data_IF_063161989110
#
_entry.id   IF_063161989110
#
_cell.length_a   1.000
_cell.length_b   1.000
_cell.length_c   1.000
_cell.angle_alpha   90.00
_cell.angle_beta   90.00
_cell.angle_gamma   90.00
#
_symmetry.space_group_name_H-M   'P 1'
#
loop_
_entity.id
_entity.type
_entity.pdbx_description
1 polymer ?
#
# COMPACT_ATOMS: atom_id res chain seq x y z
N UNK A 1 20.71 7.51 -1.97
CA UNK A 1 20.71 6.52 -1.47
C UNK A 1 18.99 5.95 -2.40
N UNK A 2 18.00 6.56 -1.78
CA UNK A 2 16.59 6.76 -2.17
C UNK A 2 16.09 6.91 -4.02
N UNK A 3 17.14 7.83 -4.62
CA UNK A 3 17.35 7.71 -6.14
C UNK A 3 18.02 6.83 -6.61
N UNK A 4 18.32 5.48 -5.93
CA UNK A 4 18.95 4.40 -6.63
C UNK A 4 16.96 3.67 -6.22
N UNK A 5 16.32 3.63 -5.27
CA UNK A 5 15.34 2.71 -5.08
C UNK A 5 14.27 3.14 -6.20
N UNK A 6 14.39 4.64 -6.45
CA UNK A 6 13.61 5.42 -7.27
C UNK A 6 13.55 4.82 -8.79
N UNK A 7 15.09 4.76 -8.53
CA UNK A 7 15.13 4.28 -10.39
C UNK A 7 14.65 2.55 -10.47
N UNK A 8 15.17 1.88 -9.79
CA UNK A 8 15.05 0.34 -9.86
C UNK A 8 13.42 0.25 -9.76
N UNK A 9 12.62 1.16 -8.99
CA UNK A 9 11.51 1.20 -8.92
C UNK A 9 10.72 1.05 -10.37
N UNK A 10 11.30 2.58 -11.22
CA UNK A 10 10.75 3.11 -12.46
C UNK A 10 11.41 1.90 -13.36
N UNK A 11 12.72 0.96 -13.17
CA UNK A 11 12.68 -0.05 -14.36
C UNK A 11 11.88 -0.97 -13.96
N UNK A 12 11.70 -1.51 -13.02
CA UNK A 12 10.45 -2.48 -12.68
C UNK A 12 9.45 -1.91 -13.08
N UNK A 13 9.02 -0.64 -13.12
CA UNK A 13 7.76 -0.42 -13.92
C UNK A 13 7.48 -0.68 -15.01
N UNK A 14 8.13 -0.17 -15.82
CA UNK A 14 8.51 0.12 -16.88
C UNK A 14 8.83 -1.59 -17.65
N UNK A 15 9.35 -2.57 -17.27
CA UNK A 15 8.93 -3.96 -17.87
C UNK A 15 7.93 -4.28 -17.45
N UNK A 16 7.15 -4.33 -15.99
CA UNK A 16 6.05 -4.65 -15.79
C UNK A 16 4.22 -4.49 -17.18
N UNK A 17 4.84 -3.07 -17.87
CA UNK A 17 4.53 -2.53 -18.31
C UNK A 17 4.39 -3.63 -19.95
N UNK A 18 6.00 -3.68 -20.70
CA UNK A 18 6.20 -3.88 -21.48
C UNK A 18 6.04 -5.57 -21.95
N UNK A 19 6.22 -6.56 -20.26
CA UNK A 19 5.57 -8.00 -20.83
C UNK A 19 4.51 -7.90 -21.26
N UNK A 20 3.41 -6.85 -20.65
CA UNK A 20 1.74 -6.98 -21.27
C UNK A 20 1.90 -7.02 -22.46
N UNK A 21 2.45 -5.82 -22.99
CA UNK A 21 2.42 -5.11 -24.88
C UNK A 21 3.17 -6.92 -25.28
N UNK A 22 4.02 -7.40 -25.51
CA UNK A 22 4.71 -8.45 -25.79
C UNK A 22 3.47 -9.68 -25.48
N UNK A 23 2.53 -10.50 -25.26
CA UNK A 23 2.25 -11.17 -23.97
C UNK A 23 0.54 -11.96 -25.86
N UNK A 24 1.16 -11.42 -26.95
CA UNK A 24 0.43 -12.41 -28.01
C UNK A 24 1.38 -13.48 -28.08
N UNK A 25 2.41 -14.03 -27.67
CA UNK A 25 3.31 -15.70 -27.90
C UNK A 25 3.92 -15.70 -27.20
N UNK A 26 3.89 -17.28 -26.23
CA UNK A 26 4.66 -18.33 -26.22
C UNK A 26 5.63 -18.16 -25.12
N UNK A 27 5.52 -19.18 -23.83
CA UNK A 27 6.36 -20.04 -23.53
C UNK A 27 7.49 -19.61 -23.18
N UNK A 28 7.83 -18.47 -22.30
CA UNK A 28 8.88 -17.96 -22.09
C UNK A 28 8.97 -17.50 -20.54
N UNK A 29 8.04 -17.66 -19.74
CA UNK A 29 7.96 -17.07 -19.04
C UNK A 29 7.81 -17.38 -16.76
N UNK A 30 8.35 -18.44 -16.97
CA UNK A 30 9.13 -18.95 -15.38
C UNK A 30 9.98 -18.11 -15.10
N UNK A 31 11.21 -17.82 -16.28
CA UNK A 31 12.53 -17.55 -15.77
C UNK A 31 12.75 -16.03 -15.28
N UNK A 32 11.40 -15.29 -15.85
CA UNK A 32 11.48 -13.74 -16.18
C UNK A 32 10.42 -13.63 -14.53
N UNK A 33 9.49 -14.34 -14.38
CA UNK A 33 8.92 -14.12 -13.41
C UNK A 33 9.98 -14.25 -11.92
N UNK A 34 10.46 -15.31 -12.05
CA UNK A 34 11.69 -15.67 -11.06
C UNK A 34 12.36 -14.39 -10.79
N UNK A 35 12.82 -13.72 -11.70
CA UNK A 35 14.15 -12.76 -11.23
C UNK A 35 13.40 -11.74 -11.09
N UNK A 36 11.72 -11.41 -11.76
CA UNK A 36 11.26 -10.37 -11.43
C UNK A 36 11.03 -10.10 -9.96
N UNK A 37 10.31 -11.59 -9.28
CA UNK A 37 10.44 -11.61 -7.79
C UNK A 37 11.77 -11.02 -7.06
N UNK A 38 12.72 -11.64 -7.79
CA UNK A 38 14.15 -11.34 -7.09
C UNK A 38 14.48 -9.93 -7.20
N UNK A 39 14.20 -9.21 -8.13
CA UNK A 39 14.33 -7.77 -8.17
C UNK A 39 13.84 -7.08 -7.04
N UNK A 40 12.15 -7.69 -7.01
CA UNK A 40 11.97 -7.00 -6.44
C UNK A 40 11.77 -6.94 -4.88
N UNK A 41 12.17 -8.37 -4.33
CA UNK A 41 12.24 -8.90 -3.10
C UNK A 41 13.97 -7.75 -2.74
N UNK A 42 14.70 -7.02 -3.74
CA UNK A 42 15.64 -6.96 -3.83
C UNK A 42 15.56 -5.38 -3.44
N UNK A 43 14.69 -4.81 -3.89
CA UNK A 43 14.25 -3.39 -3.84
C UNK A 43 13.45 -3.31 -2.68
N UNK A 44 13.04 -4.31 -2.36
CA UNK A 44 11.87 -4.45 -0.80
C UNK A 44 12.87 -4.09 0.78
N UNK A 45 14.25 -5.05 0.07
CA UNK A 45 15.48 -4.88 0.96
C UNK A 45 15.71 -3.71 1.28
N UNK A 46 16.03 -3.50 -0.14
CA UNK A 46 17.19 -1.71 0.19
C UNK A 46 16.51 -0.80 1.09
N UNK A 47 14.68 -0.57 1.09
CA UNK A 47 13.77 0.27 1.38
C UNK A 47 14.03 -0.34 2.96
N UNK A 48 13.73 -1.22 3.34
CA UNK A 48 13.74 -2.06 4.74
C UNK A 48 15.10 -1.60 5.36
N UNK A 49 16.27 -1.46 4.77
CA UNK A 49 17.83 -1.36 5.12
C UNK A 49 17.49 0.25 5.66
N UNK A 50 17.53 0.80 4.22
CA UNK A 50 17.08 2.55 4.86
C UNK A 50 16.28 2.55 5.82
N UNK A 51 15.08 2.21 5.75
CA UNK A 51 13.98 2.60 7.33
C UNK A 51 14.78 2.10 8.36
N UNK A 52 15.19 1.13 8.61
CA UNK A 52 15.49 0.95 9.80
C UNK A 52 16.95 1.47 10.08
N UNK A 53 17.64 1.91 9.45
CA UNK A 53 18.93 3.11 9.66
C UNK A 53 18.43 4.37 10.06
N UNK A 54 17.03 4.98 9.29
CA UNK A 54 16.79 6.19 10.13
C UNK A 54 15.82 6.09 11.21
N UNK A 55 14.78 5.03 11.48
CA UNK A 55 13.94 4.97 12.42
C UNK A 55 15.02 4.53 13.54
N UNK A 56 15.79 3.49 13.67
CA UNK A 56 17.04 3.18 14.66
C UNK A 56 17.21 4.44 15.35
N UNK A 57 17.29 6.24 14.39
CA UNK A 57 17.94 6.89 15.58
C UNK A 57 17.22 8.12 15.74
N UNK A 58 15.36 7.96 15.40
CA UNK A 58 14.78 8.34 16.10
C UNK A 58 13.83 8.57 17.36
N UNK A 59 13.87 8.96 17.86
CA UNK A 59 13.37 9.37 19.33
C UNK A 59 11.25 8.99 19.40
N UNK A 60 10.93 8.26 20.26
CA UNK A 60 9.50 8.07 20.28
C UNK A 60 9.11 9.25 20.60
N UNK A 61 7.73 9.66 19.50
CA UNK A 61 6.78 10.37 19.57
C UNK A 61 7.58 11.56 18.72
N UNK A 62 8.54 11.13 18.23
CA UNK A 62 9.11 12.92 17.51
C UNK A 62 8.45 12.97 15.85
N UNK A 63 8.82 14.03 15.35
CA UNK A 63 7.93 14.30 14.02
C UNK A 63 8.66 13.17 12.81
N UNK A 64 7.33 12.68 11.87
CA UNK A 64 7.58 12.07 11.08
C UNK A 64 9.04 12.20 10.12
N UNK A 65 10.27 11.21 9.71
CA UNK A 65 11.15 11.45 8.76
C UNK A 65 10.13 10.95 7.85
N UNK A 66 9.75 12.11 6.51
CA UNK A 66 9.10 12.01 5.35
C UNK A 66 10.15 12.44 4.29
N UNK A 67 10.78 11.18 3.21
CA UNK A 67 11.01 11.27 2.40
C UNK A 67 10.38 11.09 0.77
N UNK A 68 10.26 12.19 0.22
CA UNK A 68 9.72 12.33 -1.34
C UNK A 68 10.88 12.28 -2.26
N UNK A 69 10.29 11.28 -3.54
CA UNK A 69 11.34 11.30 -4.41
C UNK A 69 10.58 11.12 -5.48
N UNK A 70 10.36 11.95 -6.45
CA UNK A 70 9.43 11.57 -7.72
C UNK A 70 8.11 10.68 -7.15
N UNK A 71 7.81 10.00 -8.09
CA UNK A 71 6.30 9.32 -7.22
C UNK A 71 6.86 8.25 -6.08
N UNK A 72 7.49 8.48 -5.36
CA UNK A 72 7.68 7.25 -4.44
C UNK A 72 7.60 8.47 -3.59
N UNK A 73 7.01 8.56 -2.14
CA UNK A 73 7.27 8.58 -0.66
C UNK A 73 7.10 7.44 0.77
N UNK A 74 7.53 8.26 1.62
CA UNK A 74 7.64 6.78 2.30
C UNK A 74 7.71 8.00 4.05
N UNK A 75 7.01 7.52 4.40
CA UNK A 75 6.73 8.16 5.91
C UNK A 75 7.84 7.30 7.14
N UNK A 76 8.75 7.52 7.97
CA UNK A 76 9.18 6.39 9.08
C UNK A 76 9.21 7.40 10.26
N UNK A 77 8.26 6.91 11.18
CA UNK A 77 7.60 7.39 12.40
C UNK A 77 7.90 6.52 13.41
N UNK A 78 8.09 6.90 14.87
CA UNK A 78 8.27 5.96 16.23
C UNK A 78 7.77 6.15 17.17
N UNK A 79 6.13 5.42 17.24
CA UNK A 79 5.59 5.99 18.05
C UNK A 79 5.74 5.34 19.65
N UNK A 80 5.55 6.03 21.11
CA UNK A 80 5.27 5.22 22.59
C UNK A 80 4.13 4.37 22.06
N UNK A 81 4.45 3.18 22.87
CA UNK A 81 3.39 2.47 23.33
C UNK A 81 2.38 2.71 24.32
N UNK A 82 1.87 4.05 24.00
CA UNK A 82 0.47 4.11 24.92
C UNK A 82 -0.64 3.71 24.07
N UNK A 83 -1.80 3.40 25.04
CA UNK A 83 -3.00 3.88 24.23
C UNK A 83 -3.17 4.48 23.39
N UNK A 84 -2.75 4.23 22.19
CA UNK A 84 -4.03 5.34 21.46
C UNK A 84 -5.15 4.93 20.55
N UNK A 85 -5.99 5.68 20.69
CA UNK A 85 -7.13 5.49 19.58
C UNK A 85 -6.86 4.98 18.47
N UNK A 86 -7.92 5.10 17.65
CA UNK A 86 -7.69 4.58 15.98
C UNK A 86 -7.26 5.73 15.37
N UNK A 87 -6.50 5.64 14.49
CA UNK A 87 -5.83 6.83 13.75
C UNK A 87 -5.44 6.86 12.36
N UNK A 88 -5.25 7.83 11.79
CA UNK A 88 -4.83 7.55 10.36
C UNK A 88 -3.88 8.05 9.81
N UNK A 89 -2.83 6.63 9.05
CA UNK A 89 -1.64 7.11 8.84
C UNK A 89 -1.64 7.12 7.52
N UNK A 90 -1.10 8.25 6.98
CA UNK A 90 -0.65 8.70 5.64
C UNK A 90 1.13 9.07 5.66
N UNK A 91 1.73 9.09 4.48
CA UNK A 91 3.37 9.33 4.03
C UNK A 91 3.23 10.98 4.32
N UNK A 92 2.23 11.69 3.88
CA UNK A 92 2.29 13.04 3.89
C UNK A 92 0.45 13.65 4.04
N UNK A 93 0.93 14.26 4.38
CA UNK A 93 -1.13 15.37 4.70
C UNK A 93 -1.44 15.41 3.64
N UNK A 94 -0.72 15.54 2.42
CA UNK A 94 -1.60 15.42 0.82
C UNK A 94 -1.71 14.43 0.39
N UNK A 95 -1.06 12.96 0.66
CA UNK A 95 -0.97 11.75 0.04
C UNK A 95 -3.14 11.51 0.36
N UNK A 96 -3.23 11.02 -0.78
CA UNK A 96 -4.98 10.64 -1.13
C UNK A 96 -4.98 8.97 -0.64
N UNK A 97 -3.80 8.40 -0.58
CA UNK A 97 -3.60 7.32 0.05
C UNK A 97 -3.49 7.31 1.31
N UNK A 98 -4.38 6.56 2.52
CA UNK A 98 -4.12 5.88 3.79
C UNK A 98 -4.45 4.77 4.46
N UNK A 99 -4.13 4.57 5.51
CA UNK A 99 -4.43 3.59 6.03
C UNK A 99 -5.07 3.67 7.71
N UNK A 100 -6.68 3.71 8.51
CA UNK A 100 -6.84 3.79 9.22
C UNK A 100 -6.48 2.45 10.14
N UNK A 101 -5.86 2.68 10.95
CA UNK A 101 -5.13 1.40 11.92
C UNK A 101 -5.84 1.58 13.29
N UNK A 102 -6.29 0.34 13.98
CA UNK A 102 -6.73 0.49 15.40
C UNK A 102 -5.62 0.95 16.24
N UNK A 103 -6.37 0.72 17.57
CA UNK A 103 -5.35 1.53 18.48
C UNK A 103 -4.43 0.19 19.06
N UNK A 104 -3.02 0.57 19.27
CA UNK A 104 -1.77 -0.26 19.33
C UNK A 104 -2.12 -1.11 20.48
N UNK A 105 -3.03 -1.01 21.23
CA UNK A 105 -3.75 -2.27 22.02
C UNK A 105 -4.47 -3.39 21.16
N UNK A 106 -5.00 -3.17 20.33
CA UNK A 106 -5.56 -3.82 19.33
C UNK A 106 -4.62 -4.09 18.43
N UNK A 107 -3.62 -3.94 17.78
CA UNK A 107 -2.89 -3.92 16.76
C UNK A 107 -1.59 -5.43 17.45
N UNK A 108 -1.51 -5.19 18.54
CA UNK A 108 0.13 -5.63 19.12
C UNK A 108 -0.21 -6.17 20.43
N UNK A 109 -1.68 -5.80 21.36
CA UNK A 109 -1.81 -6.51 22.51
C UNK A 109 -0.56 -6.03 22.99
N UNK A 110 -0.75 -7.30 24.20
CA UNK A 110 0.96 -6.95 24.85
C UNK A 110 2.29 -6.84 24.84
N UNK A 111 2.38 -7.18 22.89
CA UNK A 111 3.58 -6.98 21.81
C UNK A 111 3.91 -6.15 21.90
N UNK A 112 3.52 -5.08 22.18
CA UNK A 112 3.77 -3.03 21.44
C UNK A 112 5.15 -3.26 22.63
N UNK A 113 5.46 -3.37 23.32
CA UNK A 113 6.76 -3.37 24.63
C UNK A 113 7.03 -1.68 24.46
N UNK A 114 7.79 -1.01 24.54
CA UNK A 114 7.82 0.80 25.00
C UNK A 114 7.77 1.51 23.63
N UNK A 115 7.96 0.97 22.11
CA UNK A 115 7.50 1.86 21.67
C UNK A 115 7.20 0.95 19.90
N UNK A 116 6.86 1.39 19.12
CA UNK A 116 6.92 0.49 17.68
C UNK A 116 6.96 1.79 17.09
N UNK A 117 7.73 1.43 15.55
CA UNK A 117 7.89 1.99 14.39
C UNK A 117 7.01 1.79 13.56
N UNK A 118 6.88 2.61 12.79
CA UNK A 118 5.91 2.28 11.81
C UNK A 118 6.66 3.13 10.70
N UNK A 119 6.62 2.18 9.43
CA UNK A 119 7.34 2.67 8.24
C UNK A 119 5.83 2.41 7.06
N UNK A 120 5.44 3.76 6.66
CA UNK A 120 4.75 3.42 5.46
C UNK A 120 4.70 4.33 3.99
N UNK A 121 4.70 4.01 3.06
CA UNK A 121 5.50 4.25 2.19
C UNK A 121 3.95 4.02 0.84
N UNK A 122 4.12 4.90 0.12
CA UNK A 122 3.21 4.78 -1.39
C UNK A 122 4.18 5.40 -2.84
N UNK A 123 3.73 4.80 -3.66
CA UNK A 123 3.87 4.78 -4.62
C UNK A 123 3.62 4.76 -6.19
N UNK A 124 3.29 5.23 -7.19
CA UNK A 124 2.90 5.44 -8.49
C UNK A 124 3.46 4.59 -9.23
N UNK A 125 4.65 3.80 -9.14
CA UNK A 125 5.59 3.23 -9.95
C UNK A 125 4.78 1.57 -9.11
N UNK A 126 4.94 0.11 -10.41
CA UNK A 126 4.48 -0.74 -9.81
C UNK A 126 5.87 -1.51 -10.06
N UNK A 127 5.85 -1.92 -8.70
CA UNK A 127 7.18 -2.78 -8.15
C UNK A 127 6.47 -4.24 -9.12
N UNK A 128 5.36 -4.49 -8.98
CA UNK A 128 5.01 -5.94 -9.61
C UNK A 128 5.01 -6.42 -10.55
N UNK A 129 4.88 -7.50 -11.38
CA UNK A 129 5.05 -8.10 -12.73
C UNK A 129 4.08 -9.18 -12.64
N UNK A 130 3.27 -9.18 -13.77
CA UNK A 130 2.21 -9.65 -14.14
C UNK A 130 2.53 -11.36 -14.48
N UNK A 131 1.25 -12.46 -14.22
CA UNK A 131 1.16 -13.64 -14.79
C UNK A 131 0.34 -13.20 -16.14
N UNK A 132 0.39 -14.10 -16.71
CA UNK A 132 -0.65 -14.10 -18.19
C UNK A 132 -1.63 -14.04 -17.94
N UNK A 133 -2.57 -13.22 -18.54
CA UNK A 133 -3.84 -12.79 -17.98
C UNK A 133 -4.08 -12.37 -16.28
N UNK A 134 -3.31 -11.86 -15.95
CA UNK A 134 -3.61 -11.01 -14.96
C UNK A 134 -4.04 -9.63 -15.36
N UNK A 135 -5.10 -9.09 -14.37
CA UNK A 135 -5.75 -7.91 -14.29
C UNK A 135 -4.31 -6.62 -13.81
N UNK A 136 -4.32 -5.51 -14.55
CA UNK A 136 -2.97 -5.00 -14.12
C UNK A 136 -3.64 -3.72 -12.66
N UNK A 137 -2.47 -3.56 -12.16
CA UNK A 137 -2.53 -2.86 -11.25
C UNK A 137 -3.20 -1.45 -11.43
N UNK A 138 -4.61 -0.95 -10.83
CA UNK A 138 -5.24 0.47 -10.97
C UNK A 138 -4.66 1.41 -10.08
N UNK A 139 -4.27 0.90 -8.95
CA UNK A 139 -3.91 2.07 -7.77
C UNK A 139 -3.01 2.18 -7.44
N UNK A 140 -2.15 3.42 -7.11
CA UNK A 140 -0.80 2.96 -6.38
C UNK A 140 -0.89 2.05 -5.53
N UNK A 141 0.48 1.44 -5.23
CA UNK A 141 1.29 0.32 -4.31
C UNK A 141 1.50 1.29 -2.88
N UNK A 142 1.17 0.97 -1.96
CA UNK A 142 1.39 1.63 -0.87
C UNK A 142 1.36 0.10 0.03
N UNK A 143 2.38 0.55 1.02
CA UNK A 143 2.64 -0.47 2.47
C UNK A 143 2.71 0.28 3.75
N UNK A 144 2.33 -0.38 4.59
CA UNK A 144 2.64 0.00 6.05
C UNK A 144 3.13 -1.16 6.96
N UNK A 145 3.97 -0.71 7.60
CA UNK A 145 4.99 -2.10 8.32
C UNK A 145 5.19 -1.37 9.63
N UNK A 146 5.03 -2.30 10.70
CA UNK A 146 5.22 -2.53 12.14
C UNK A 146 6.69 -3.17 12.37
N UNK A 147 7.75 -1.98 13.36
CA UNK A 147 8.61 -2.66 13.78
C UNK A 147 9.16 -2.63 15.09
N UNK A 148 9.22 -3.60 16.05
CA UNK A 148 9.62 -3.20 17.42
C UNK A 148 11.47 -3.30 17.25
N UNK A 149 11.71 -2.70 18.64
CA UNK A 149 13.30 -2.96 18.96
C UNK A 149 13.99 -4.45 18.34
N UNK A 150 13.08 -5.45 18.41
CA UNK A 150 13.28 -6.93 18.42
C UNK A 150 13.60 -7.25 16.87
N UNK A 151 12.39 -6.40 15.51
CA UNK A 151 12.35 -6.44 14.65
C UNK A 151 11.14 -6.14 13.82
N UNK A 152 10.71 -6.92 12.57
CA UNK A 152 9.58 -6.61 12.09
C UNK A 152 8.23 -7.39 12.94
N UNK A 153 7.30 -6.36 12.97
CA UNK A 153 6.22 -6.95 14.12
C UNK A 153 5.06 -7.41 13.45
N UNK A 154 4.26 -9.03 13.33
CA UNK A 154 3.49 -9.49 12.47
C UNK A 154 2.18 -9.24 13.31
N UNK A 155 0.87 -8.39 11.92
CA UNK A 155 0.17 -8.14 12.79
C UNK A 155 -0.89 -9.07 12.20
N UNK A 156 -1.88 -9.68 13.29
CA UNK A 156 -2.34 -10.94 12.45
C UNK A 156 -3.75 -11.07 13.43
N UNK A 157 -4.95 -12.13 12.91
CA UNK A 157 -6.38 -11.91 14.05
C UNK A 157 -6.73 -10.89 14.70
N UNK A 158 -6.83 -9.83 12.94
CA UNK A 158 -7.43 -8.17 14.12
C UNK A 158 -8.86 -8.79 14.25
N UNK A 159 -9.59 -8.43 15.27
CA UNK A 159 -10.71 -8.17 15.80
C UNK A 159 -11.43 -6.73 14.97
N UNK A 160 -10.69 -5.82 14.81
CA UNK A 160 -11.08 -4.84 13.77
C UNK A 160 -9.99 -4.45 12.70
N UNK A 161 -10.18 -4.30 11.58
CA UNK A 161 -9.48 -4.18 10.39
C UNK A 161 -8.89 -2.82 10.16
N UNK A 162 -7.80 -3.46 9.74
CA UNK A 162 -7.14 -1.83 8.86
C UNK A 162 -8.06 -1.67 7.60
N UNK A 163 -8.31 -0.34 8.03
CA UNK A 163 -9.56 -0.11 6.42
C UNK A 163 -8.23 0.75 5.90
N UNK A 164 -7.92 0.45 4.42
CA UNK A 164 -7.22 1.19 3.41
C UNK A 164 -7.68 2.29 2.20
N UNK A 165 -7.61 3.01 2.16
CA UNK A 165 -8.17 4.06 1.20
C UNK A 165 -7.30 4.18 -0.29
N UNK A 166 -6.82 3.96 -1.56
CA UNK A 166 -6.22 4.13 -2.58
C UNK A 166 -6.98 4.99 -3.47
N UNK A 167 -6.35 6.20 -4.14
CA UNK A 167 -7.02 6.12 -5.62
C UNK A 167 -6.72 5.57 -6.73
N UNK A 168 -7.73 5.58 -7.52
CA UNK A 168 -7.71 4.81 -8.86
C UNK A 168 -6.82 5.93 -9.68
N UNK A 169 -5.73 5.16 -10.44
CA UNK A 169 -4.83 5.70 -11.02
C UNK A 169 -5.73 6.34 -12.40
N UNK A 170 -5.32 7.81 -12.57
CA UNK A 170 -6.00 8.61 -13.61
C UNK A 170 -5.93 7.36 -14.87
N UNK A 171 -7.17 7.74 -15.79
CA UNK A 171 -7.21 6.79 -17.10
C UNK A 171 -7.86 5.88 -16.54
N UNK A 172 -8.70 4.95 -15.81
CA UNK A 172 -9.19 4.49 -15.05
C UNK A 172 -10.84 4.49 -15.22
N UNK A 173 -11.84 3.34 -16.31
CA UNK A 173 -12.63 4.00 -16.31
C UNK A 173 -13.50 3.82 -14.58
N UNK A 174 -13.94 4.99 -14.34
CA UNK A 174 -14.96 5.15 -13.28
C UNK A 174 -16.21 4.98 -13.58
N UNK A 175 -16.68 3.45 -12.73
CA UNK A 175 -18.01 3.05 -12.91
C UNK A 175 -18.50 3.85 -11.87
N UNK A 176 -19.32 5.17 -12.24
CA UNK A 176 -20.41 5.80 -11.60
C UNK A 176 -21.05 4.55 -11.04
N UNK A 177 -21.82 4.43 -9.75
CA UNK A 177 -23.16 3.84 -9.66
C UNK A 177 -23.86 5.08 -9.15
N UNK A 178 -24.42 5.21 -10.22
CA UNK A 178 -25.86 6.24 -9.98
C UNK A 178 -26.58 5.01 -9.34
N UNK A 179 -26.86 5.60 -8.28
CA UNK A 179 -27.48 5.45 -6.86
C UNK A 179 -29.12 5.73 -7.69
N UNK A 180 -29.64 3.99 -8.23
CA UNK A 180 -30.94 3.93 -8.82
C UNK A 180 -31.89 4.16 -7.98
N UNK A 181 -32.98 5.64 -8.38
CA UNK A 181 -34.05 5.85 -7.72
C UNK A 181 -34.97 4.76 -8.11
N UNK A 182 -35.43 3.46 -7.01
CA UNK A 182 -36.81 3.15 -7.42
C UNK A 182 -37.89 3.80 -7.14
N UNK A 183 -38.45 4.07 -7.96
CA UNK A 183 -39.68 4.94 -8.06
C UNK A 183 -41.23 3.45 -7.91
N UNK A 184 -41.39 3.86 -7.08
CA UNK A 184 -42.59 2.79 -7.04
C UNK A 184 -43.60 2.33 -7.55
N UNK A 185 -43.55 1.58 -8.64
CA UNK A 185 -43.99 1.35 -9.22
C UNK A 185 -45.42 0.07 -8.71
N UNK A 186 -46.56 1.16 -8.18
CA UNK A 186 -47.36 0.59 -7.61
C UNK A 186 -48.64 1.20 -7.21
N UNK A 187 -49.34 2.16 -8.46
CA UNK A 187 -50.22 2.87 -7.98
C UNK A 187 -51.31 2.99 -9.54
N UNK A 188 -51.81 2.26 -10.01
CA UNK A 188 -53.08 2.21 -10.57
C UNK A 188 -53.44 1.17 -11.49
N UNK A 189 -54.79 0.65 -11.06
CA UNK A 189 -55.62 0.58 -11.71
C UNK A 189 -56.05 -1.13 -12.90
N UNK A 190 -56.04 -2.05 -12.47
CA UNK A 190 -57.04 -3.28 -13.00
C UNK A 190 -57.81 -2.12 -14.01
N UNK A 191 -58.51 -2.36 -15.03
CA UNK A 191 -59.99 -2.29 -15.63
C UNK A 191 -60.02 -3.57 -16.58
N UNK A 192 -60.85 -4.29 -15.94
CA UNK A 192 -61.43 -5.22 -16.68
C UNK A 192 -62.46 -4.97 -17.93
N UNK A 193 -62.20 -5.01 -18.89
CA UNK A 193 -63.73 -5.28 -19.84
C UNK A 193 -63.39 -6.78 -20.16
#
# INVERSE_FOLDING_TARGET
MFAAVVNVLASSSKSSGQGIDTAEGNTTDTNNLAKAKEAVDGIIGVIDSLSELVISRKRPDAEPTVISQGPFQIALQRQSCRDTGPQIVRPTGQSDTWFRIPGFSTLFGQSCGQSISMENYETSLNPYFYANNSDKIKSPVASLKFRSDSGPVEVNDLQVPIDVMMPQKPGTVVVQTERGETTPTGQDVMSVR
#
